data_IF_556806240984
#
_entry.id   IF_556806240984
#
_cell.length_a   1.000
_cell.length_b   1.000
_cell.length_c   1.000
_cell.angle_alpha   90.00
_cell.angle_beta   90.00
_cell.angle_gamma   90.00
#
_symmetry.space_group_name_H-M   'P 1'
#
loop_
_entity.id
_entity.type
_entity.pdbx_description
1 polymer ?
#
# COMPACT_ATOMS: atom_id res chain seq x y z
N UNK A 1 10.55 -19.40 13.88
CA UNK A 1 10.09 -19.26 12.49
C UNK A 1 9.53 -17.29 12.71
N UNK A 2 10.32 -16.73 11.90
CA UNK A 2 9.64 -15.30 11.40
C UNK A 2 7.74 -15.16 11.65
N UNK A 3 7.48 -14.31 11.93
CA UNK A 3 5.65 -14.53 11.48
C UNK A 3 5.40 -13.76 10.22
N UNK A 4 4.93 -14.70 9.50
CA UNK A 4 4.39 -13.76 8.34
C UNK A 4 3.82 -13.20 7.97
N UNK A 5 3.62 -12.00 7.28
CA UNK A 5 2.96 -10.81 7.12
C UNK A 5 2.28 -11.08 5.58
N UNK A 6 0.99 -11.29 5.08
CA UNK A 6 0.34 -11.50 3.80
C UNK A 6 0.05 -10.17 2.81
N UNK A 7 0.35 -9.91 2.17
CA UNK A 7 0.41 -8.77 1.56
C UNK A 7 -0.85 -8.85 0.24
N UNK A 8 -1.76 -8.18 -0.10
CA UNK A 8 -2.10 -7.76 -0.97
C UNK A 8 -1.46 -6.79 -2.14
N UNK A 9 -1.42 -6.60 -3.15
CA UNK A 9 -1.62 -5.34 -4.18
C UNK A 9 -2.91 -5.32 -5.14
N UNK A 10 -3.12 -3.39 -4.88
CA UNK A 10 -4.27 -3.12 -5.93
C UNK A 10 -2.98 -2.70 -7.11
N UNK A 11 -2.99 -3.41 -8.22
CA UNK A 11 -2.39 -2.98 -8.89
C UNK A 11 -0.40 -3.62 -9.50
N UNK A 12 -0.01 -4.52 -10.47
CA UNK A 12 1.21 -4.49 -10.62
C UNK A 12 1.41 -3.90 -11.84
N UNK A 13 1.89 -2.77 -12.06
CA UNK A 13 2.44 -2.31 -13.18
C UNK A 13 3.74 -2.15 -12.80
N UNK A 14 4.23 -1.00 -13.17
CA UNK A 14 5.66 -0.66 -13.00
C UNK A 14 6.23 -0.34 -12.00
N UNK A 15 5.34 0.33 -10.53
CA UNK A 15 5.40 0.28 -8.99
C UNK A 15 5.60 -0.87 -8.52
N UNK A 16 4.16 -1.78 -8.76
CA UNK A 16 3.95 -3.05 -7.99
C UNK A 16 5.18 -4.15 -8.14
N UNK A 17 5.91 -3.75 -9.43
CA UNK A 17 6.58 -4.95 -10.15
C UNK A 17 8.11 -4.39 -9.23
N UNK A 18 8.46 -3.45 -9.46
CA UNK A 18 9.49 -2.60 -8.52
C UNK A 18 9.30 -3.00 -6.64
N UNK A 19 8.20 -3.19 -6.05
CA UNK A 19 8.14 -3.54 -4.95
C UNK A 19 7.88 -4.78 -4.66
N UNK A 20 7.89 -5.69 -5.77
CA UNK A 20 7.67 -7.39 -5.71
C UNK A 20 9.23 -7.54 -5.85
N UNK A 21 9.23 -6.82 -6.52
CA UNK A 21 11.60 -7.11 -6.55
C UNK A 21 11.98 -6.80 -5.28
N UNK A 22 11.59 -5.81 -4.55
CA UNK A 22 12.40 -5.43 -3.17
C UNK A 22 12.32 -6.11 -2.68
N UNK A 23 10.55 -6.60 -1.84
CA UNK A 23 9.82 -7.55 -1.12
C UNK A 23 10.88 -8.98 -1.17
N UNK A 24 10.69 -9.24 -2.70
CA UNK A 24 11.82 -10.87 -3.03
C UNK A 24 13.25 -11.08 -2.92
N UNK A 25 13.68 -10.31 -3.54
CA UNK A 25 15.35 -9.49 -3.27
C UNK A 25 15.98 -9.26 -2.36
N UNK A 26 15.15 -8.52 -1.36
CA UNK A 26 15.76 -8.22 0.10
C UNK A 26 15.05 -8.91 1.25
N UNK A 27 14.31 -9.60 1.00
CA UNK A 27 13.58 -10.78 1.69
C UNK A 27 14.01 -10.86 3.13
N UNK A 28 15.10 -11.10 2.68
CA UNK A 28 16.25 -11.91 4.49
C UNK A 28 16.51 -10.48 4.90
N UNK A 29 16.75 -9.17 4.50
CA UNK A 29 17.55 -8.08 5.14
C UNK A 29 16.17 -7.26 5.79
N UNK A 30 14.78 -7.55 5.16
CA UNK A 30 13.97 -7.15 5.81
C UNK A 30 13.37 -7.95 6.70
N UNK A 31 13.49 -9.31 6.97
CA UNK A 31 12.69 -9.87 7.96
C UNK A 31 14.31 -9.60 8.98
N UNK A 32 15.48 -9.51 9.16
CA UNK A 32 16.61 -9.37 10.21
C UNK A 32 16.36 -8.17 10.84
N UNK A 33 15.38 -6.85 10.01
CA UNK A 33 14.85 -5.61 10.16
C UNK A 33 14.43 -5.53 11.14
N UNK A 34 13.15 -5.87 10.51
CA UNK A 34 11.76 -5.52 10.93
C UNK A 34 11.18 -6.96 12.25
N UNK A 35 11.99 -8.19 12.15
CA UNK A 35 11.42 -9.25 12.50
C UNK A 35 10.26 -10.18 12.05
N UNK A 36 9.99 -9.80 10.72
CA UNK A 36 8.67 -9.88 10.11
C UNK A 36 9.24 -10.70 8.36
N UNK A 37 8.39 -11.21 8.01
CA UNK A 37 8.59 -12.09 6.92
C UNK A 37 7.40 -11.30 6.10
N UNK A 38 8.00 -11.30 5.00
CA UNK A 38 6.58 -10.51 4.23
C UNK A 38 6.16 -11.22 2.98
N UNK A 39 5.10 -11.39 2.01
CA UNK A 39 4.87 -12.85 1.34
C UNK A 39 3.52 -11.73 0.63
N UNK A 40 3.43 -11.62 -1.03
CA UNK A 40 2.66 -10.68 -1.52
C UNK A 40 2.07 -12.36 -1.98
N UNK A 41 0.71 -12.35 -1.30
CA UNK A 41 -0.04 -13.57 -1.35
C UNK A 41 -0.58 -13.58 -3.14
N UNK A 42 -1.44 -12.43 -3.14
CA UNK A 42 -2.50 -11.95 -4.25
C UNK A 42 -1.60 -10.17 -4.69
N UNK A 43 -1.82 -10.38 -6.13
CA UNK A 43 -1.91 -8.91 -6.79
C UNK A 43 -3.05 -8.57 -7.94
N UNK A 44 -3.73 -7.70 -7.64
CA UNK A 44 -5.10 -7.70 -8.74
C UNK A 44 -4.48 -7.13 -9.65
N UNK A 45 -5.27 -7.34 -11.13
CA UNK A 45 -4.32 -6.66 -11.93
C UNK A 45 -5.71 -6.56 -13.21
N UNK A 46 -6.31 -6.10 -14.18
CA UNK A 46 -6.75 -5.78 -15.13
C UNK A 46 -6.74 -7.00 -16.10
N UNK A 47 -5.42 -7.44 -16.68
CA UNK A 47 -5.11 -8.58 -17.14
C UNK A 47 -4.09 -9.49 -16.86
N UNK A 48 -4.50 -10.50 -16.31
CA UNK A 48 -3.73 -11.60 -15.83
C UNK A 48 -3.15 -12.67 -16.53
N UNK A 49 -3.30 -12.31 -18.19
CA UNK A 49 -2.82 -13.31 -19.15
C UNK A 49 -1.74 -11.64 -19.79
N UNK A 50 -1.46 -10.68 -19.28
CA UNK A 50 -0.36 -9.82 -19.96
C UNK A 50 0.74 -10.20 -19.07
N UNK A 51 1.85 -10.31 -19.86
CA UNK A 51 3.27 -10.58 -19.90
C UNK A 51 3.46 -9.89 -18.87
N UNK A 52 4.11 -9.61 -18.15
CA UNK A 52 5.12 -8.80 -17.04
C UNK A 52 6.66 -9.16 -16.94
N UNK A 53 7.32 -7.82 -17.02
CA UNK A 53 9.31 -8.39 -16.29
C UNK A 53 9.11 -8.99 -15.40
N UNK A 54 8.23 -9.27 -14.40
CA UNK A 54 8.54 -10.28 -13.06
C UNK A 54 7.70 -11.55 -13.30
N UNK A 55 8.60 -12.66 -13.11
CA UNK A 55 8.07 -13.71 -12.60
C UNK A 55 6.99 -13.42 -11.35
N UNK A 56 5.94 -13.98 -11.27
CA UNK A 56 4.87 -14.54 -10.03
C UNK A 56 5.06 -15.88 -9.93
N UNK A 57 4.62 -16.29 -9.19
CA UNK A 57 4.13 -17.87 -8.86
C UNK A 57 2.46 -17.65 -9.26
N UNK A 58 2.18 -18.98 -9.47
CA UNK A 58 0.87 -19.07 -10.12
C UNK A 58 -0.35 -18.96 -9.35
N UNK A 59 -1.65 -18.25 -9.18
CA UNK A 59 -2.20 -18.11 -8.36
C UNK A 59 -2.00 -16.81 -7.71
N UNK A 60 -1.20 -16.11 -8.06
CA UNK A 60 -0.65 -14.47 -7.25
C UNK A 60 -1.39 -13.48 -8.28
N UNK A 61 -1.26 -13.49 -9.36
CA UNK A 61 -2.42 -12.66 -10.36
C UNK A 61 -3.95 -12.97 -9.97
N UNK A 62 -4.84 -11.98 -10.15
CA UNK A 62 -6.20 -12.10 -10.04
C UNK A 62 -7.21 -10.63 -10.72
N UNK A 63 -7.71 -10.98 -11.02
CA UNK A 63 -8.81 -9.81 -11.72
C UNK A 63 -9.85 -9.51 -10.66
N UNK A 64 -9.95 -10.01 -9.70
CA UNK A 64 -11.11 -10.06 -8.79
C UNK A 64 -10.94 -9.49 -7.48
N UNK A 65 -11.17 -8.14 -7.19
CA UNK A 65 -10.74 -7.57 -5.95
C UNK A 65 -11.12 -8.27 -4.31
N UNK A 66 -12.22 -9.01 -4.98
CA UNK A 66 -12.92 -9.79 -3.77
C UNK A 66 -11.58 -10.43 -3.54
N UNK A 67 -10.91 -11.29 -4.32
CA UNK A 67 -10.00 -11.91 -3.49
C UNK A 67 -8.63 -11.46 -2.92
N UNK A 68 -8.71 -10.14 -2.78
CA UNK A 68 -8.11 -9.73 -1.64
C UNK A 68 -8.53 -9.07 -0.31
N UNK A 69 -9.71 -8.45 -0.71
CA UNK A 69 -11.25 -7.91 0.60
C UNK A 69 -11.76 -8.80 1.01
N UNK A 70 -11.76 -9.75 0.80
CA UNK A 70 -12.31 -11.21 1.80
C UNK A 70 -11.57 -11.92 2.01
N UNK A 71 -10.63 -11.95 1.70
CA UNK A 71 -9.11 -12.87 2.32
C UNK A 71 -8.59 -12.64 3.77
N UNK A 72 -8.74 -12.76 4.88
CA UNK A 72 -9.00 -12.62 6.23
C UNK A 72 -7.37 -13.01 6.39
N UNK A 73 -6.15 -13.42 5.96
CA UNK A 73 -4.97 -13.40 5.81
C UNK A 73 -4.35 -12.46 5.43
N UNK A 74 -4.67 -12.06 4.42
CA UNK A 74 -3.89 -10.76 3.84
C UNK A 74 -4.24 -9.53 4.87
N UNK A 75 -3.38 -9.04 5.55
CA UNK A 75 -4.06 -7.99 6.69
C UNK A 75 -3.42 -6.45 6.37
N UNK A 76 -2.23 -5.96 4.89
CA UNK A 76 -1.84 -5.07 4.54
C UNK A 76 -2.54 -5.13 2.62
N UNK A 77 -2.89 -3.90 2.40
CA UNK A 77 -3.30 -3.81 1.19
C UNK A 77 -1.53 -2.75 0.64
N UNK A 78 -1.13 -2.45 -0.64
CA UNK A 78 -0.15 -2.31 -1.19
C UNK A 78 -1.20 -1.57 -2.60
N UNK A 79 -1.27 -0.11 -2.53
CA UNK A 79 -2.30 0.13 -3.86
C UNK A 79 -0.90 1.18 -4.54
N UNK A 80 -1.18 1.27 -6.08
CA UNK A 80 -0.45 1.35 -7.22
C UNK A 80 -1.67 1.56 -8.30
N UNK A 81 -2.43 1.82 -8.26
CA UNK A 81 -3.62 2.13 -9.17
C UNK A 81 -3.35 3.50 -9.45
N UNK A 82 -3.50 4.03 -10.69
CA UNK A 82 -3.56 5.22 -10.58
C UNK A 82 -5.68 5.84 -11.09
N UNK A 83 -5.46 7.28 -10.74
CA UNK A 83 -6.78 7.99 -11.22
C UNK A 83 -7.69 7.72 -9.85
N UNK A 84 -8.78 8.35 -9.89
CA UNK A 84 -9.78 8.14 -8.57
C UNK A 84 -10.84 6.93 -8.31
N UNK A 85 -11.30 6.38 -9.50
CA UNK A 85 -11.95 5.46 -8.91
C UNK A 85 -11.42 4.16 -10.42
N UNK A 86 -11.31 3.11 -9.83
CA UNK A 86 -11.99 2.58 -8.78
C UNK A 86 -11.04 2.39 -7.32
N UNK A 87 -9.84 2.85 -7.56
CA UNK A 87 -9.12 2.98 -6.09
C UNK A 87 -9.48 3.48 -5.12
N UNK A 88 -10.24 4.29 -5.37
CA UNK A 88 -11.23 4.96 -3.84
C UNK A 88 -11.67 4.02 -3.19
N UNK A 89 -13.05 3.65 -4.10
CA UNK A 89 -13.49 2.51 -3.20
C UNK A 89 -13.06 1.60 -2.84
N UNK A 90 -12.02 1.08 -3.43
CA UNK A 90 -11.01 -0.54 -3.16
C UNK A 90 -10.59 -0.06 -1.79
N UNK A 91 -9.96 1.41 -1.61
CA UNK A 91 -8.94 1.73 -0.81
C UNK A 91 -9.84 2.12 0.83
N UNK A 92 -11.31 2.54 0.27
CA UNK A 92 -12.31 2.59 1.44
C UNK A 92 -12.54 1.03 1.98
N UNK A 93 -13.10 0.32 1.03
CA UNK A 93 -13.35 -1.05 1.16
C UNK A 93 -12.35 -1.90 2.05
N UNK A 94 -10.95 -1.84 1.68
CA UNK A 94 -9.89 -2.18 2.83
C UNK A 94 -9.67 -2.54 4.11
N UNK A 95 -9.75 -0.49 4.08
CA UNK A 95 -9.60 0.14 5.78
C UNK A 95 -10.90 -0.40 6.08
N UNK A 96 -12.29 -0.17 5.62
CA UNK A 96 -13.60 -0.42 6.55
C UNK A 96 -13.69 -2.21 6.91
N UNK A 97 -12.67 -3.07 6.18
CA UNK A 97 -12.22 -4.84 6.77
C UNK A 97 -10.78 -4.70 7.72
N UNK A 98 -10.37 -3.26 8.39
CA UNK A 98 -9.37 -3.70 8.73
C UNK A 98 -7.96 -3.79 8.06
N UNK A 99 -7.93 -3.68 7.02
CA UNK A 99 -6.79 -4.08 6.28
C UNK A 99 -5.77 -2.83 6.42
N UNK A 100 -4.92 -3.08 6.80
CA UNK A 100 -3.82 -1.53 6.60
C UNK A 100 -3.86 -1.36 4.84
N UNK A 101 -3.63 0.01 5.05
CA UNK A 101 -3.13 0.57 3.71
C UNK A 101 -2.57 1.26 3.40
N UNK A 102 -1.34 1.17 2.62
CA UNK A 102 -0.30 1.93 1.78
C UNK A 102 -0.25 2.32 0.47
N UNK A 103 -0.70 3.60 0.30
CA UNK A 103 -0.63 4.09 -0.96
C UNK A 103 -0.16 4.86 -1.37
N UNK A 104 0.17 4.78 -2.77
CA UNK A 104 1.02 5.34 -3.89
C UNK A 104 0.35 6.54 -4.46
N UNK A 105 -1.45 6.56 -4.46
CA UNK A 105 -2.64 6.99 -5.37
C UNK A 105 -2.49 8.72 -4.86
N UNK A 106 -1.91 9.66 -5.60
CA UNK A 106 -1.67 10.81 -5.29
C UNK A 106 -3.63 11.87 -5.42
N UNK A 107 -4.02 11.13 -6.49
CA UNK A 107 -5.64 11.54 -6.66
C UNK A 107 -6.77 10.72 -5.65
N UNK A 108 -6.73 9.69 -6.12
CA UNK A 108 -7.52 8.98 -5.05
C UNK A 108 -7.62 9.48 -3.68
N UNK A 109 -6.02 9.61 -3.20
CA UNK A 109 -6.01 10.10 -1.58
C UNK A 109 -5.86 11.60 -1.31
N UNK A 110 -5.69 12.68 -2.73
CA UNK A 110 -6.06 14.10 -2.37
C UNK A 110 -7.66 14.31 -2.12
N UNK A 111 -8.01 13.51 -2.92
CA UNK A 111 -9.37 13.85 -2.95
C UNK A 111 -10.36 13.24 -2.23
N UNK A 112 -10.09 11.95 -1.48
CA UNK A 112 -11.16 11.42 -0.34
C UNK A 112 -9.78 11.00 0.66
N UNK A 113 -8.79 12.19 1.09
CA UNK A 113 -8.51 12.33 2.53
C UNK A 113 -9.24 11.70 3.61
N UNK A 114 -10.30 12.98 3.72
CA UNK A 114 -11.10 12.90 5.19
C UNK A 114 -12.12 11.71 5.45
N UNK A 115 -12.44 10.73 3.62
CA UNK A 115 -12.77 10.00 4.06
C UNK A 115 -11.84 8.81 4.59
N UNK A 116 -10.94 8.45 3.36
CA UNK A 116 -10.26 7.42 4.27
C UNK A 116 -9.68 7.42 5.66
N UNK A 117 -9.23 8.69 5.89
CA UNK A 117 -8.65 8.57 7.73
C UNK A 117 -9.99 8.33 8.54
N UNK A 118 -10.87 9.01 8.20
CA UNK A 118 -12.24 8.33 8.73
C UNK A 118 -12.25 6.73 8.81
N UNK A 119 -12.32 6.07 7.90
CA UNK A 119 -12.70 4.94 8.20
C UNK A 119 -11.26 4.07 8.33
N UNK A 120 -9.90 4.30 8.41
CA UNK A 120 -9.05 4.26 8.94
C UNK A 120 -9.08 4.08 10.48
N UNK A 121 -9.39 5.45 10.97
CA UNK A 121 -9.62 5.21 12.67
C UNK A 121 -11.12 4.35 13.04
N UNK A 122 -11.79 4.21 12.35
CA UNK A 122 -12.93 3.70 12.70
C UNK A 122 -13.14 2.00 12.58
N UNK A 123 -12.40 1.68 12.01
CA UNK A 123 -11.63 0.07 11.55
C UNK A 123 -10.57 -0.16 12.73
N UNK A 124 -9.73 0.92 12.89
CA UNK A 124 -8.49 0.45 13.50
C UNK A 124 -6.98 0.19 12.79
N UNK A 125 -7.62 0.41 11.76
CA UNK A 125 -6.12 -0.06 10.36
C UNK A 125 -5.55 1.18 10.19
N UNK A 126 -3.92 1.02 9.88
CA UNK A 126 -3.32 1.84 9.07
C UNK A 126 -3.31 2.32 7.84
N UNK A 127 -3.17 3.51 7.69
CA UNK A 127 -3.16 4.16 6.47
C UNK A 127 -1.85 4.93 6.62
N UNK A 128 -1.53 4.33 5.42
CA UNK A 128 0.36 5.08 4.82
C UNK A 128 0.05 5.58 3.56
N UNK A 129 0.71 6.76 3.57
CA UNK A 129 0.64 7.25 2.36
C UNK A 129 2.05 8.05 2.27
N UNK A 130 2.63 7.67 2.33
CA UNK A 130 4.13 8.64 2.47
C UNK A 130 4.42 8.65 0.50
N UNK A 131 4.31 7.28 0.14
CA UNK A 131 4.43 7.58 -1.49
C UNK A 131 3.56 8.43 -2.32
N UNK A 132 3.09 8.63 -2.11
CA UNK A 132 1.89 9.82 -2.67
C UNK A 132 2.00 11.24 -2.60
N UNK A 133 2.96 11.23 -1.58
CA UNK A 133 3.36 12.99 -1.38
C UNK A 133 5.22 12.69 -1.28
N UNK A 134 5.43 13.79 -1.88
CA UNK A 134 6.55 13.97 -2.80
C UNK A 134 7.82 12.98 -2.67
N UNK A 135 7.49 11.67 -3.27
CA UNK A 135 7.72 10.56 -4.04
C UNK A 135 8.72 9.72 -2.58
N UNK A 136 10.17 9.75 -2.93
CA UNK A 136 11.14 9.01 -2.03
C UNK A 136 11.42 10.52 -1.13
N UNK A 137 11.32 11.77 -0.59
CA UNK A 137 11.33 12.56 0.65
C UNK A 137 10.20 11.74 1.13
N UNK A 138 11.05 11.31 2.68
CA UNK A 138 9.95 11.21 3.94
C UNK A 138 9.39 12.47 4.55
N UNK A 139 8.60 13.30 4.19
CA UNK A 139 8.18 14.17 4.74
C UNK A 139 6.99 14.32 5.57
N UNK A 140 5.89 13.34 5.41
CA UNK A 140 4.88 12.77 6.10
C UNK A 140 5.51 12.86 7.70
N UNK A 141 6.35 10.98 7.39
CA UNK A 141 6.90 10.70 8.73
C UNK A 141 7.60 11.70 9.63
N UNK A 142 8.34 12.35 8.41
CA UNK A 142 9.32 13.45 9.75
C UNK A 142 8.33 14.51 10.24
N UNK A 143 7.13 15.02 9.87
CA UNK A 143 6.07 15.63 10.45
C UNK A 143 5.46 15.04 11.22
N UNK A 144 4.89 14.15 11.21
CA UNK A 144 4.13 13.49 11.94
C UNK A 144 4.71 12.61 13.46
N UNK A 145 6.22 12.73 13.36
CA UNK A 145 6.49 11.58 14.51
C UNK A 145 7.93 12.62 14.39
N UNK A 146 8.88 12.76 13.41
CA UNK A 146 10.24 13.71 14.29
C UNK A 146 9.74 15.18 15.21
N UNK A 147 8.89 15.76 14.36
CA UNK A 147 8.43 17.25 14.57
C UNK A 147 7.29 17.30 15.69
N UNK A 148 6.91 15.89 16.01
CA UNK A 148 5.20 16.16 16.86
C UNK A 148 5.44 16.77 17.75
N UNK A 149 6.44 17.56 18.79
CA UNK A 149 6.26 18.13 19.70
C UNK A 149 6.27 19.66 18.71
N UNK A 150 6.16 19.81 17.72
CA UNK A 150 6.88 21.35 17.35
C UNK A 150 5.77 22.25 16.54
N UNK A 151 5.83 23.29 16.61
CA UNK A 151 4.51 23.94 16.08
C UNK A 151 4.89 24.70 14.80
N UNK A 152 4.85 23.96 13.76
CA UNK A 152 4.67 24.42 12.11
C UNK A 152 4.24 25.24 11.84
N UNK A 153 4.86 26.49 11.77
CA UNK A 153 3.95 27.86 11.33
C UNK A 153 4.40 27.91 9.71
N UNK A 154 5.16 27.36 9.10
CA UNK A 154 5.24 27.43 7.19
C UNK A 154 5.82 27.00 6.83
N UNK A 155 5.44 26.28 5.77
CA UNK A 155 5.19 25.25 4.70
C UNK A 155 5.84 25.84 3.33
N UNK A 156 6.91 25.50 2.96
CA UNK A 156 7.43 26.10 1.41
C UNK A 156 7.93 24.76 1.26
N UNK A 157 7.00 24.73 -0.50
CA UNK A 157 7.61 23.98 -1.20
C UNK A 157 7.65 24.40 -3.00
N UNK A 158 8.74 23.80 -3.39
CA UNK A 158 9.18 23.62 -5.16
C UNK A 158 8.14 22.88 -6.11
N UNK A 159 7.38 22.69 -6.75
CA UNK A 159 6.59 21.74 -7.26
C UNK A 159 6.51 21.60 -8.70
#
# INVERSE_FOLDING_TARGET
MEPTVKIGFFGCGNVGSGVWKLLTGFSKEISHRTGLHFEVKRALVRDVHKKREIELPEGVLTDRVDDLLNDPEISIILEFLGGEQPAFQWDLAALEKGKTLVTANKVAFALHWHELQQAARKSGAGLYYEAAVCGAIPIIHTMEESLQANRINYLYGIM
#
